data_IF_019004248547
#
_entry.id   IF_019004248547
#
_cell.length_a   1.000
_cell.length_b   1.000
_cell.length_c   1.000
_cell.angle_alpha   90.00
_cell.angle_beta   90.00
_cell.angle_gamma   90.00
#
_symmetry.space_group_name_H-M   'P 1'
#
loop_
_entity.id
_entity.type
_entity.pdbx_description
1 polymer ?
#
# COMPACT_ATOMS: atom_id res chain seq x y z
N UNK A 1 4.49 23.28 -9.28
CA UNK A 1 3.62 22.23 -9.31
C UNK A 1 4.22 20.86 -9.90
N UNK A 2 3.90 19.98 -8.38
CA UNK A 2 4.52 18.27 -8.81
C UNK A 2 3.92 17.74 -10.00
N UNK A 3 5.06 17.27 -10.89
CA UNK A 3 4.82 16.67 -11.92
C UNK A 3 4.05 15.29 -11.79
N UNK A 4 3.33 14.89 -12.47
CA UNK A 4 1.72 14.14 -12.30
C UNK A 4 2.62 12.51 -11.74
N UNK A 5 4.39 11.95 -11.74
CA UNK A 5 4.89 10.88 -11.17
C UNK A 5 5.53 11.50 -9.65
N UNK A 6 5.07 12.30 -9.60
CA UNK A 6 5.60 12.73 -8.00
C UNK A 6 4.96 12.15 -6.99
N UNK A 7 3.59 11.98 -7.20
CA UNK A 7 2.49 10.90 -6.44
C UNK A 7 2.32 9.14 -6.23
N UNK A 8 2.59 8.34 -5.78
CA UNK A 8 2.18 7.21 -5.67
C UNK A 8 1.58 6.58 -4.52
N UNK A 9 0.84 5.42 -4.43
CA UNK A 9 0.00 4.44 -3.85
C UNK A 9 0.86 3.38 -3.69
N UNK A 10 1.17 3.09 -2.77
CA UNK A 10 1.66 1.95 -2.46
C UNK A 10 0.52 0.63 -1.79
N UNK A 11 0.33 -0.40 -2.26
CA UNK A 11 -0.73 -0.74 -1.68
C UNK A 11 0.01 -2.18 -1.00
N UNK A 12 0.16 -2.04 0.39
CA UNK A 12 0.76 -2.85 1.26
C UNK A 12 -0.04 -4.24 1.87
N UNK A 13 0.70 -5.34 1.18
CA UNK A 13 -0.35 -6.84 1.98
C UNK A 13 0.57 -7.51 3.11
N UNK A 14 0.18 -8.11 3.57
CA UNK A 14 0.86 -9.28 4.52
C UNK A 14 2.42 -10.08 4.00
N UNK A 15 2.29 -10.99 2.92
CA UNK A 15 2.30 -11.37 2.07
C UNK A 15 2.35 -13.06 2.37
N UNK A 16 2.66 -13.63 1.65
CA UNK A 16 2.66 -15.39 1.07
C UNK A 16 3.02 -15.83 0.06
N UNK A 17 3.28 -17.41 0.48
CA UNK A 17 4.31 -18.26 -0.42
C UNK A 17 3.61 -18.61 -1.58
N UNK A 18 2.25 -18.35 -1.40
CA UNK A 18 0.97 -18.42 -2.67
C UNK A 18 1.16 -17.63 -3.42
N UNK A 19 1.63 -17.85 -4.67
CA UNK A 19 1.68 -16.85 -5.87
C UNK A 19 -0.27 -16.65 -5.84
N UNK A 20 -1.16 -16.94 -5.74
CA UNK A 20 -2.36 -17.03 -6.22
C UNK A 20 -2.76 -15.78 -5.16
N UNK A 21 -2.30 -15.44 -3.85
CA UNK A 21 -2.62 -15.13 -2.94
C UNK A 21 -2.33 -13.54 -3.24
N UNK A 22 -1.91 -12.86 -4.03
CA UNK A 22 -1.88 -12.08 -3.87
C UNK A 22 -2.57 -11.21 -5.51
N UNK A 23 -2.82 -12.01 -6.39
CA UNK A 23 -3.60 -11.87 -7.62
C UNK A 23 -4.93 -10.48 -7.17
N UNK A 24 -5.56 -10.56 -5.65
CA UNK A 24 -6.67 -9.25 -5.63
C UNK A 24 -6.11 -8.10 -5.07
N UNK A 25 -5.17 -8.21 -4.65
CA UNK A 25 -4.31 -7.18 -4.48
C UNK A 25 -3.76 -6.42 -5.51
N UNK A 26 -3.22 -7.02 -6.29
CA UNK A 26 -2.95 -6.42 -7.78
C UNK A 26 -3.96 -5.98 -8.78
N UNK A 27 -5.04 -6.77 -8.85
CA UNK A 27 -6.54 -6.43 -9.40
C UNK A 27 -6.54 -4.75 -9.10
N UNK A 28 -6.58 -4.71 -7.74
CA UNK A 28 -6.76 -3.25 -6.85
C UNK A 28 -5.81 -2.32 -7.94
N UNK A 29 -4.51 -2.73 -7.82
CA UNK A 29 -3.45 -2.11 -8.43
C UNK A 29 -4.05 -1.55 -9.77
N UNK A 30 -4.51 -2.71 -10.45
CA UNK A 30 -4.36 -2.56 -11.77
C UNK A 30 -6.19 -1.34 -11.72
N UNK A 31 -7.16 -1.55 -11.03
CA UNK A 31 -7.86 -0.50 -11.17
C UNK A 31 -7.31 0.47 -11.29
N UNK A 32 -6.53 0.64 -10.19
CA UNK A 32 -6.18 2.51 -9.48
C UNK A 32 -5.17 3.05 -10.81
N UNK A 33 -4.71 2.17 -11.71
CA UNK A 33 -3.73 2.70 -12.56
C UNK A 33 -5.22 3.05 -13.43
N UNK A 34 -6.24 2.26 -13.79
CA UNK A 34 -7.31 2.69 -15.02
C UNK A 34 -7.35 4.35 -14.35
N UNK A 35 -7.98 4.01 -12.97
CA UNK A 35 -8.68 5.65 -12.15
C UNK A 35 -7.74 6.63 -12.26
N UNK A 36 -6.39 6.66 -12.01
CA UNK A 36 -5.61 7.93 -11.95
C UNK A 36 -4.33 7.34 -12.21
N UNK A 37 -4.11 7.50 -14.09
CA UNK A 37 -3.01 7.16 -14.36
C UNK A 37 -1.86 7.93 -14.56
N UNK A 38 -2.06 8.66 -14.15
CA UNK A 38 -0.88 9.97 -12.99
C UNK A 38 -0.31 9.41 -12.22
N UNK A 39 -0.92 8.53 -11.23
CA UNK A 39 -0.36 8.19 -10.22
C UNK A 39 0.53 6.69 -9.89
N UNK A 40 1.34 7.46 -9.58
CA UNK A 40 2.34 5.25 -9.90
C UNK A 40 2.13 4.71 -8.74
N UNK A 41 2.01 3.19 -9.15
CA UNK A 41 0.99 2.50 -8.14
C UNK A 41 1.51 0.98 -7.96
N UNK A 42 2.49 0.64 -6.67
CA UNK A 42 2.89 -0.67 -6.63
C UNK A 42 2.45 -1.20 -5.20
N UNK A 43 2.53 -2.33 -5.57
CA UNK A 43 2.24 -3.51 -4.69
C UNK A 43 3.50 -3.62 -3.83
N UNK A 44 3.10 -3.68 -2.52
CA UNK A 44 4.64 -4.21 -1.49
C UNK A 44 4.33 -5.24 -0.27
N UNK A 45 5.16 -5.75 0.62
CA UNK A 45 4.54 -6.75 1.54
C UNK A 45 5.31 -7.04 2.53
N UNK A 46 4.69 -7.48 3.46
CA UNK A 46 5.51 -7.31 4.74
C UNK A 46 6.73 -8.64 4.54
N UNK A 47 6.44 -9.35 4.10
CA UNK A 47 7.37 -10.67 4.65
C UNK A 47 6.85 -11.78 3.02
N UNK A 48 7.45 -12.83 3.15
CA UNK A 48 7.38 -14.09 2.46
C UNK A 48 7.47 -13.63 0.47
N UNK A 49 6.59 -12.17 0.57
CA UNK A 49 6.76 -11.88 -1.35
C UNK A 49 7.77 -10.94 -1.55
N UNK A 50 8.09 -10.55 -2.56
CA UNK A 50 8.83 -9.53 -3.11
C UNK A 50 7.94 -8.74 -4.04
N UNK A 51 7.91 -7.33 -3.94
CA UNK A 51 8.98 -6.28 -2.99
C UNK A 51 8.54 -5.84 -1.90
N UNK A 52 9.32 -6.14 -1.09
CA UNK A 52 9.35 -5.17 0.73
C UNK A 52 9.11 -3.32 0.10
N UNK A 53 8.91 -3.64 1.15
CA UNK A 53 7.85 -2.04 1.72
C UNK A 53 9.36 -0.63 1.27
N UNK A 54 10.51 -1.15 2.10
CA UNK A 54 11.97 -0.42 2.02
C UNK A 54 12.39 -0.31 0.57
N UNK A 55 12.19 -1.43 0.14
CA UNK A 55 12.93 -1.79 -1.81
C UNK A 55 12.02 -0.80 -2.49
N UNK A 56 10.43 -1.15 -2.12
CA UNK A 56 9.66 0.04 -2.56
C UNK A 56 9.57 1.33 -2.68
N UNK A 57 9.98 1.82 -1.89
CA UNK A 57 10.06 2.95 -1.06
C UNK A 57 11.42 3.95 -2.04
N UNK A 58 12.35 3.26 -1.99
CA UNK A 58 13.84 3.29 -2.39
C UNK A 58 13.46 3.43 -4.07
N UNK A 59 12.74 2.79 -4.60
CA UNK A 59 12.58 2.72 -5.90
C UNK A 59 11.68 3.66 -6.39
N UNK A 60 11.08 4.11 -5.62
CA UNK A 60 10.05 5.51 -5.96
C UNK A 60 10.64 6.63 -5.93
N UNK A 61 11.47 6.60 -4.73
CA UNK A 61 12.65 7.88 -4.50
C UNK A 61 13.47 7.79 -6.11
N UNK A 62 13.89 6.97 -5.79
CA UNK A 62 14.57 6.99 -7.33
C UNK A 62 14.05 7.42 -8.67
N UNK A 63 12.78 7.47 -8.95
CA UNK A 63 12.42 8.01 -10.06
C UNK A 63 11.68 9.16 -9.65
N UNK A 64 11.85 9.88 -8.57
CA UNK A 64 11.35 11.57 -8.30
C UNK A 64 9.98 11.45 -7.64
N UNK A 65 9.79 10.43 -6.80
CA UNK A 65 8.17 10.44 -6.31
C UNK A 65 8.43 11.10 -4.89
N UNK A 66 7.31 12.23 -4.80
CA UNK A 66 8.09 13.07 -3.77
C UNK A 66 7.13 13.10 -2.51
N UNK A 67 5.20 12.28 -3.06
CA UNK A 67 4.71 12.12 -1.88
C UNK A 67 4.02 10.43 -2.06
N UNK A 68 3.81 10.08 -0.96
CA UNK A 68 3.92 8.30 -0.98
C UNK A 68 2.56 7.82 0.09
N UNK A 69 1.28 7.31 -0.37
CA UNK A 69 0.53 7.13 0.50
C UNK A 69 0.15 5.56 0.27
N UNK A 70 0.30 4.83 1.70
CA UNK A 70 0.87 3.77 2.52
C UNK A 70 -0.70 3.09 2.65
N UNK A 71 -1.29 2.06 2.24
CA UNK A 71 -2.68 1.19 2.23
C UNK A 71 -2.15 0.14 2.32
N UNK A 72 -2.54 -0.31 4.01
CA UNK A 72 -2.64 -1.60 4.72
C UNK A 72 -3.64 -2.70 4.08
N UNK A 73 -3.85 -3.53 3.02
CA UNK A 73 -4.83 -4.15 2.57
C UNK A 73 -4.75 -5.70 3.68
N UNK A 74 -4.91 -4.89 4.66
CA UNK A 74 -6.04 -6.23 5.31
C UNK A 74 -7.34 -5.98 5.68
N UNK A 75 -8.06 -6.88 6.49
CA UNK A 75 -9.06 -6.98 6.43
C UNK A 75 -9.27 -6.43 8.45
N UNK A 76 -8.25 -7.07 9.09
CA UNK A 76 -7.99 -7.08 9.80
C UNK A 76 -6.24 -6.74 10.72
N UNK A 77 -5.79 -5.96 11.43
CA UNK A 77 -4.52 -5.61 11.18
C UNK A 77 -4.22 -6.89 12.77
N UNK A 78 -3.57 -7.49 12.30
CA UNK A 78 -2.52 -8.48 12.99
C UNK A 78 -1.69 -8.20 14.24
N UNK A 79 -1.04 -8.75 15.17
CA UNK A 79 -0.02 -8.23 16.12
C UNK A 79 0.86 -7.83 15.17
N UNK A 80 1.37 -8.69 14.47
CA UNK A 80 3.06 -8.19 13.66
C UNK A 80 2.98 -6.90 13.18
N UNK A 81 1.75 -7.09 12.12
CA UNK A 81 1.62 -5.26 11.40
C UNK A 81 1.22 -4.09 12.45
N UNK A 82 0.74 -4.56 13.28
CA UNK A 82 0.22 -3.79 14.46
C UNK A 82 1.81 -2.92 15.41
N UNK A 83 2.39 -3.96 15.29
CA UNK A 83 3.88 -3.46 15.72
C UNK A 83 4.62 -3.24 14.71
N UNK A 84 4.86 -3.80 13.78
CA UNK A 84 5.90 -3.57 12.53
C UNK A 84 5.48 -2.13 12.12
N UNK A 85 4.38 -2.04 11.36
CA UNK A 85 4.20 -1.25 10.87
C UNK A 85 4.57 -0.18 10.90
N UNK A 86 4.18 0.66 12.04
CA UNK A 86 4.65 2.05 12.58
C UNK A 86 6.34 2.43 12.89
N UNK A 87 6.67 1.14 13.11
CA UNK A 87 8.25 1.25 13.05
C UNK A 87 9.20 1.62 11.63
N UNK A 88 8.34 0.57 10.68
CA UNK A 88 8.49 0.71 9.46
C UNK A 88 8.63 2.19 9.05
N UNK A 89 7.45 3.14 9.01
CA UNK A 89 7.06 4.38 8.62
C UNK A 89 7.61 4.96 8.85
N UNK A 90 8.12 5.03 10.51
CA UNK A 90 9.29 5.40 11.23
C UNK A 90 10.51 6.05 10.49
N UNK A 91 11.19 4.74 9.80
CA UNK A 91 12.52 4.20 9.28
C UNK A 91 12.39 5.01 7.92
N UNK A 92 11.25 4.74 7.45
CA UNK A 92 11.42 5.34 6.16
C UNK A 92 11.05 6.71 5.83
N UNK A 93 10.33 7.60 6.89
CA UNK A 93 10.15 9.22 7.37
C UNK A 93 11.72 9.31 7.33
N UNK A 94 12.70 8.64 8.11
CA UNK A 94 13.94 8.91 8.60
C UNK A 94 14.60 8.80 7.63
N UNK A 95 14.39 7.92 6.61
CA UNK A 95 15.54 7.24 5.29
C UNK A 95 15.50 8.83 4.22
N UNK A 96 13.74 9.07 4.02
CA UNK A 96 13.87 9.77 3.21
C UNK A 96 12.92 10.89 3.51
N UNK A 97 13.92 11.95 4.21
CA UNK A 97 13.05 13.08 4.71
C UNK A 97 12.39 13.99 3.81
N UNK A 98 12.69 13.86 2.27
CA UNK A 98 12.18 14.58 0.95
C UNK A 98 11.13 14.41 1.16
N UNK A 99 10.67 13.54 0.69
CA UNK A 99 9.27 12.24 0.67
C UNK A 99 8.15 12.65 2.00
N UNK A 100 7.48 13.28 1.31
CA UNK A 100 5.78 13.48 2.42
C UNK A 100 4.84 11.35 2.41
N UNK A 101 4.90 10.82 3.37
CA UNK A 101 4.57 9.91 3.71
C UNK A 101 3.14 10.45 4.51
N UNK A 102 2.30 9.40 4.23
CA UNK A 102 0.88 9.39 4.59
C UNK A 102 0.12 7.79 4.21
N UNK A 103 -0.14 7.44 5.62
CA UNK A 103 -0.67 5.82 6.28
C UNK A 103 -2.34 5.99 6.47
N UNK A 104 -2.97 5.23 5.32
CA UNK A 104 -4.02 5.01 5.63
C UNK A 104 -4.59 4.26 6.69
N UNK A 105 -5.38 4.05 7.27
CA UNK A 105 -5.80 3.25 7.85
C UNK A 105 -6.32 1.66 6.76
N UNK A 106 -6.17 0.28 7.81
CA UNK A 106 -6.23 -0.78 6.77
C UNK A 106 -7.70 -0.72 6.10
N UNK A 107 -7.61 -1.24 5.19
CA UNK A 107 -8.61 -1.84 4.34
C UNK A 107 -9.90 -1.90 4.88
N UNK A 108 -9.93 -3.18 5.84
CA UNK A 108 -11.13 -3.55 6.60
C UNK A 108 -11.70 -2.31 7.68
N UNK A 109 -10.90 -1.54 7.56
CA UNK A 109 -11.19 -0.68 8.70
C UNK A 109 -12.34 0.50 8.05
N UNK A 110 -12.03 0.95 6.68
CA UNK A 110 -12.84 1.64 6.41
C UNK A 110 -14.69 1.17 6.23
N UNK A 111 -15.32 2.38 6.27
CA UNK A 111 -16.69 2.20 6.40
C UNK A 111 -17.26 1.87 5.14
N UNK A 112 -16.90 2.03 4.06
CA UNK A 112 -17.55 2.11 2.82
C UNK A 112 -17.00 0.47 2.44
N UNK A 113 -16.08 -0.01 3.01
CA UNK A 113 -15.67 -1.43 2.79
C UNK A 113 -16.41 -2.18 3.42
N UNK A 114 -16.64 -1.98 4.89
CA UNK A 114 -17.45 -2.94 5.64
C UNK A 114 -18.70 -2.90 5.22
N UNK A 115 -19.36 -1.65 4.71
CA UNK A 115 -20.67 -1.84 4.03
C UNK A 115 -20.62 -2.63 3.17
N UNK A 116 -19.86 -2.47 1.95
CA UNK A 116 -19.56 -2.92 0.99
C UNK A 116 -19.41 -4.80 1.06
N UNK A 117 -18.54 -4.97 2.09
CA UNK A 117 -18.50 -6.59 2.24
C UNK A 117 -20.11 -7.17 2.97
N UNK A 118 -20.61 -5.94 3.78
CA UNK A 118 -21.90 -6.59 3.93
C UNK A 118 -22.91 -6.87 2.77
N UNK A 119 -22.97 -6.07 1.86
CA UNK A 119 -23.78 -6.25 1.04
C UNK A 119 -23.92 -7.24 0.43
N UNK A 120 -22.29 -7.86 -0.09
CA UNK A 120 -21.69 -8.77 -1.13
C UNK A 120 -22.10 -10.07 0.05
N UNK A 121 -21.99 -10.15 1.58
CA UNK A 121 -22.25 -11.14 2.03
C UNK A 121 -24.10 -11.38 2.07
N UNK A 122 -25.09 -10.66 1.90
CA UNK A 122 -26.31 -10.29 2.08
C UNK A 122 -27.08 -11.21 0.76
N UNK A 123 -26.13 -10.93 -0.57
CA UNK A 123 -26.36 -11.35 -1.78
C UNK A 123 -26.59 -12.38 -2.26
#
# INVERSE_FOLDING_TARGET
MNPPTARATILFGHGSRDPLWRLPIEAVADQVRTMAPEVQVRCAYLELTEPDLPSTVADLASVGVMSITVVPMFLGVGRHAREDLPLLMAELRARHPQIEFDQKLAIGEHAQVIELMAQIALS
#
